data_IF_032370406100
#
_entry.id   IF_032370406100
#
_cell.length_a   1.000
_cell.length_b   1.000
_cell.length_c   1.000
_cell.angle_alpha   90.00
_cell.angle_beta   90.00
_cell.angle_gamma   90.00
#
_symmetry.space_group_name_H-M   'P 1'
#
loop_
_entity.id
_entity.type
_entity.pdbx_description
1 polymer ?
#
# COMPACT_ATOMS: atom_id res chain seq x y z
N UNK A 1 38.19 0.88 46.28
CA UNK A 1 39.58 0.17 46.62
C UNK A 1 40.63 1.11 47.05
N UNK A 2 41.88 0.40 47.42
CA UNK A 2 43.16 2.06 47.66
C UNK A 2 42.87 3.05 46.75
N UNK A 3 43.23 2.08 45.68
CA UNK A 3 43.33 3.13 44.51
C UNK A 3 42.68 4.60 44.16
N UNK A 4 40.71 3.69 44.52
CA UNK A 4 39.82 4.64 44.78
C UNK A 4 40.09 5.35 45.56
N UNK A 5 39.99 5.34 47.01
CA UNK A 5 40.60 6.06 48.08
C UNK A 5 41.47 7.84 47.81
N UNK A 6 42.69 7.29 47.32
CA UNK A 6 43.88 7.93 47.05
C UNK A 6 43.56 8.98 45.89
N UNK A 7 42.81 8.53 44.95
CA UNK A 7 42.04 9.57 43.76
C UNK A 7 40.90 9.93 44.13
N UNK A 8 40.54 10.20 45.04
CA UNK A 8 39.04 10.57 45.78
C UNK A 8 39.66 11.20 46.59
N UNK A 9 41.05 11.40 47.81
CA UNK A 9 41.62 12.66 48.17
C UNK A 9 42.29 13.28 47.44
N UNK A 10 42.47 12.70 46.14
CA UNK A 10 43.18 14.21 45.44
C UNK A 10 42.58 15.22 44.87
N UNK A 11 41.30 14.60 44.21
CA UNK A 11 40.31 15.60 44.04
C UNK A 11 39.08 15.99 45.10
N UNK A 12 39.61 15.79 46.39
CA UNK A 12 38.87 16.46 47.26
C UNK A 12 37.59 15.92 47.65
N UNK A 13 36.78 14.83 47.23
CA UNK A 13 35.86 14.27 46.56
C UNK A 13 35.32 13.65 48.08
N UNK A 14 33.75 13.79 48.70
CA UNK A 14 33.88 13.06 50.26
C UNK A 14 33.53 11.31 50.21
N UNK A 15 34.15 11.06 50.48
CA UNK A 15 33.66 9.73 50.29
C UNK A 15 32.42 8.99 50.21
N UNK A 16 31.68 8.50 49.28
CA UNK A 16 30.63 7.81 49.20
C UNK A 16 30.75 6.66 49.17
N UNK A 17 29.98 5.85 50.11
CA UNK A 17 30.10 4.81 50.96
C UNK A 17 28.86 3.81 49.31
N UNK A 18 28.02 4.59 48.58
CA UNK A 18 26.93 4.06 48.04
C UNK A 18 27.27 3.95 46.46
N UNK A 19 27.02 2.76 45.61
CA UNK A 19 27.25 2.67 44.09
C UNK A 19 26.17 3.13 43.60
N UNK A 20 26.47 3.89 42.72
CA UNK A 20 24.74 4.04 41.85
C UNK A 20 24.27 2.92 40.89
N UNK A 21 23.35 2.46 41.13
CA UNK A 21 22.66 0.93 40.40
C UNK A 21 21.50 0.94 40.09
N UNK A 22 21.34 2.61 39.38
CA UNK A 22 20.18 2.65 39.14
C UNK A 22 19.71 2.16 37.62
N UNK A 23 18.28 1.94 37.39
CA UNK A 23 17.95 1.45 36.21
C UNK A 23 18.08 2.53 35.40
N UNK A 24 18.97 2.63 34.27
CA UNK A 24 18.90 3.10 33.02
C UNK A 24 18.34 2.45 32.06
N UNK A 25 17.76 3.36 30.64
CA UNK A 25 17.33 3.07 29.71
C UNK A 25 18.39 2.28 28.97
N UNK A 26 17.65 0.72 28.68
CA UNK A 26 18.20 -0.32 27.47
C UNK A 26 19.36 0.68 26.24
N UNK A 27 20.31 0.74 25.95
CA UNK A 27 20.45 0.66 24.51
C UNK A 27 19.52 0.83 23.13
N UNK A 28 19.35 1.57 22.55
CA UNK A 28 18.17 1.22 22.16
C UNK A 28 16.72 1.56 21.93
N UNK A 29 16.30 1.31 23.18
CA UNK A 29 15.16 2.27 24.37
C UNK A 29 15.19 3.34 23.97
N UNK A 30 14.07 4.17 23.76
CA UNK A 30 13.32 5.10 24.14
C UNK A 30 11.98 5.61 23.73
N UNK A 31 11.26 6.88 24.12
CA UNK A 31 10.10 7.14 24.22
C UNK A 31 9.63 8.22 25.47
N UNK A 32 8.03 8.27 25.51
CA UNK A 32 7.80 9.07 26.57
C UNK A 32 7.49 8.23 27.52
N UNK A 33 7.49 8.65 28.75
CA UNK A 33 7.47 8.36 30.15
C UNK A 33 5.73 8.70 30.01
N UNK A 34 4.70 7.51 30.46
CA UNK A 34 3.23 7.89 30.45
C UNK A 34 2.86 7.34 31.35
N UNK A 35 3.19 6.37 32.65
CA UNK A 35 2.63 6.00 33.72
C UNK A 35 4.08 5.75 34.57
N UNK A 36 3.92 5.98 35.80
CA UNK A 36 4.80 5.64 36.94
C UNK A 36 3.82 4.77 38.06
N UNK A 37 4.26 3.76 38.12
CA UNK A 37 3.77 3.17 39.47
C UNK A 37 4.67 2.54 40.64
N UNK A 38 4.32 3.09 41.84
CA UNK A 38 5.54 2.81 43.19
C UNK A 38 4.75 1.99 43.91
N UNK A 39 5.22 0.35 44.21
CA UNK A 39 4.02 -0.63 44.98
C UNK A 39 5.39 -0.47 46.49
N UNK A 40 5.13 -0.35 47.32
CA UNK A 40 5.46 -0.45 48.87
C UNK A 40 5.17 -0.69 49.76
N UNK A 41 6.03 -1.73 50.82
CA UNK A 41 5.20 -2.57 52.21
C UNK A 41 4.81 -1.64 53.01
N UNK A 42 4.55 0.09 52.99
CA UNK A 42 4.13 0.51 53.95
C UNK A 42 2.92 1.09 53.18
N UNK A 43 2.42 0.94 51.57
CA UNK A 43 1.09 1.13 51.22
C UNK A 43 0.70 -0.07 51.36
N UNK A 44 0.87 -1.03 51.61
CA UNK A 44 0.17 -2.84 52.20
C UNK A 44 0.43 -3.54 50.39
N UNK A 45 0.87 -3.10 49.79
CA UNK A 45 1.21 -4.35 48.46
C UNK A 45 1.93 -5.40 48.84
N UNK A 46 1.34 -6.42 48.42
CA UNK A 46 1.99 -8.02 48.68
C UNK A 46 3.26 -7.54 47.18
N UNK A 47 4.29 -7.43 48.15
CA UNK A 47 5.79 -7.91 47.48
C UNK A 47 7.13 -9.26 47.81
N UNK A 48 7.77 -9.54 46.85
CA UNK A 48 8.64 -10.64 46.83
C UNK A 48 9.28 -10.52 48.50
N UNK A 49 9.85 -11.53 49.21
CA UNK A 49 10.26 -11.37 50.42
C UNK A 49 12.20 -11.15 49.88
N UNK A 50 12.68 -9.97 50.87
CA UNK A 50 13.69 -8.61 50.74
C UNK A 50 13.90 -7.38 49.33
N UNK A 51 12.37 -7.43 49.31
CA UNK A 51 12.27 -6.07 48.46
C UNK A 51 11.21 -5.26 48.92
N UNK A 52 11.81 -3.91 49.05
CA UNK A 52 11.18 -3.12 50.03
C UNK A 52 10.01 -2.24 48.92
N UNK A 53 10.57 -1.48 48.00
CA UNK A 53 10.00 -1.28 46.83
C UNK A 53 10.05 -1.65 45.24
N UNK A 54 8.36 -1.95 44.57
CA UNK A 54 8.79 -2.02 43.05
C UNK A 54 8.68 -0.14 42.59
N UNK A 55 9.55 -0.21 41.47
CA UNK A 55 9.36 1.28 40.79
C UNK A 55 8.78 0.62 39.27
N UNK A 56 7.97 0.85 38.89
CA UNK A 56 7.47 0.28 37.44
C UNK A 56 7.41 1.86 37.12
N UNK A 57 7.87 1.51 35.36
CA UNK A 57 8.09 2.82 34.59
C UNK A 57 7.52 2.61 33.01
N UNK A 58 6.20 2.98 32.37
CA UNK A 58 5.63 2.71 31.13
C UNK A 58 6.65 3.56 30.76
N UNK A 59 6.96 3.23 28.88
CA UNK A 59 7.73 4.15 28.24
C UNK A 59 7.07 3.74 27.29
N UNK A 60 6.11 4.66 26.26
CA UNK A 60 5.26 4.81 25.02
C UNK A 60 6.47 5.34 23.47
N UNK A 61 6.38 4.55 22.63
CA UNK A 61 7.17 5.08 21.04
C UNK A 61 6.33 5.00 19.95
N UNK A 62 6.30 6.39 19.17
CA UNK A 62 5.70 6.15 17.91
C UNK A 62 6.87 5.61 17.02
N UNK A 63 6.30 4.74 16.37
CA UNK A 63 7.03 4.04 15.41
C UNK A 63 7.05 4.28 14.02
N UNK A 64 7.37 4.87 13.30
CA UNK A 64 6.89 5.26 11.97
C UNK A 64 7.63 4.12 10.99
N UNK A 65 7.57 4.11 9.41
CA UNK A 65 7.41 3.18 9.12
C UNK A 65 9.25 3.87 8.27
N UNK A 66 9.99 2.28 8.70
CA UNK A 66 11.59 2.53 8.11
C UNK A 66 12.21 1.86 7.37
N UNK A 67 13.38 1.92 6.04
CA UNK A 67 14.02 1.12 5.70
C UNK A 67 14.32 -0.34 6.27
N UNK A 68 14.23 -1.50 6.12
CA UNK A 68 14.55 -2.84 6.73
C UNK A 68 12.83 -3.15 7.63
N UNK A 69 11.83 -2.65 7.85
CA UNK A 69 10.95 -3.09 7.90
C UNK A 69 10.41 -3.52 7.14
N UNK A 70 9.51 -5.07 8.09
CA UNK A 70 8.91 -6.00 6.68
C UNK A 70 7.37 -5.54 6.52
N UNK A 71 7.00 -5.71 5.43
CA UNK A 71 5.78 -5.46 5.18
C UNK A 71 5.32 -6.69 4.29
N UNK A 72 3.53 -6.36 4.06
CA UNK A 72 2.95 -8.38 3.54
C UNK A 72 1.86 -7.92 3.06
N UNK A 73 1.01 -8.07 1.61
CA UNK A 73 -0.28 -7.93 1.58
C UNK A 73 -0.75 -9.42 1.80
N UNK A 74 -1.82 -9.60 1.83
CA UNK A 74 -2.64 -10.34 2.28
C UNK A 74 -2.23 -12.19 1.64
N UNK A 75 -1.91 -12.09 0.27
CA UNK A 75 -1.75 -12.59 -0.68
C UNK A 75 -0.22 -13.83 -0.57
N UNK A 76 0.44 -13.52 0.67
CA UNK A 76 1.96 -13.89 1.01
C UNK A 76 3.36 -13.22 0.80
N UNK A 77 2.86 -12.05 -0.30
CA UNK A 77 3.63 -11.23 -0.75
C UNK A 77 4.58 -10.39 0.22
N UNK A 78 5.67 -10.82 1.01
CA UNK A 78 6.17 -10.44 2.05
C UNK A 78 7.44 -10.07 1.19
N UNK A 79 7.73 -8.61 2.05
CA UNK A 79 8.45 -8.10 1.69
C UNK A 79 9.43 -7.05 2.45
N UNK A 80 10.59 -7.03 2.52
CA UNK A 80 11.36 -5.33 3.06
C UNK A 80 11.32 -4.44 2.28
N UNK A 81 11.74 -3.12 2.95
CA UNK A 81 11.28 -1.91 2.42
C UNK A 81 12.82 -1.16 2.68
N UNK A 82 13.05 -1.33 0.77
CA UNK A 82 14.66 -1.72 0.82
C UNK A 82 14.47 0.02 0.51
N UNK A 83 13.91 0.88 0.34
CA UNK A 83 13.96 2.43 -0.72
C UNK A 83 13.06 3.09 0.14
N UNK A 84 12.76 4.50 0.76
CA UNK A 84 11.79 5.38 1.20
C UNK A 84 12.15 6.56 0.10
N UNK A 85 12.06 6.82 -1.00
CA UNK A 85 11.96 8.25 -2.33
C UNK A 85 10.86 9.11 -2.08
N UNK A 86 11.47 10.06 -2.19
CA UNK A 86 10.34 11.69 -2.15
C UNK A 86 9.38 10.88 -3.29
N UNK A 87 8.38 11.71 -3.20
CA UNK A 87 7.13 11.81 -3.92
C UNK A 87 7.23 12.20 -5.78
N UNK A 88 8.32 13.58 -5.64
CA UNK A 88 8.41 14.07 -6.80
C UNK A 88 9.48 13.10 -7.57
N UNK A 89 9.85 11.43 -6.95
CA UNK A 89 10.83 10.67 -7.48
C UNK A 89 9.95 9.47 -7.81
N UNK A 90 8.25 9.95 -7.40
CA UNK A 90 7.75 8.17 -7.36
C UNK A 90 7.10 8.54 -9.44
N UNK A 91 6.70 7.23 -10.00
CA UNK A 91 6.11 7.30 -11.04
C UNK A 91 4.93 7.84 -11.01
N UNK A 92 4.10 8.64 -11.81
CA UNK A 92 2.86 9.05 -11.37
C UNK A 92 2.27 9.12 -12.70
N UNK A 93 0.84 9.03 -12.49
CA UNK A 93 -0.45 8.82 -13.49
C UNK A 93 -0.75 9.97 -14.07
N UNK A 94 -1.23 9.98 -15.32
CA UNK A 94 -1.45 10.97 -15.94
C UNK A 94 -1.55 11.97 -15.66
N UNK A 95 -3.00 12.13 -14.39
CA UNK A 95 -3.58 12.71 -14.03
C UNK A 95 -2.27 14.12 -12.91
N UNK A 96 -0.99 13.56 -12.86
CA UNK A 96 -0.11 14.20 -12.01
C UNK A 96 -0.30 13.14 -10.63
N UNK A 97 -0.96 12.13 -10.30
CA UNK A 97 -1.24 11.47 -9.25
C UNK A 97 0.20 10.59 -8.88
N UNK A 98 0.82 10.61 -7.78
CA UNK A 98 2.16 9.76 -7.78
C UNK A 98 1.44 8.59 -6.79
N UNK A 99 2.43 7.18 -7.62
CA UNK A 99 2.45 5.98 -6.70
C UNK A 99 2.75 5.47 -5.31
N UNK A 100 1.87 5.13 -4.24
CA UNK A 100 2.40 4.78 -3.03
C UNK A 100 3.97 3.83 -2.87
N UNK A 101 2.95 2.78 -3.48
CA UNK A 101 4.09 1.16 -3.55
C UNK A 101 4.27 0.65 -4.97
N UNK A 102 5.79 0.55 -4.94
CA UNK A 102 6.33 -0.31 -6.10
C UNK A 102 6.42 -2.07 -5.83
N UNK A 103 5.78 -3.05 -6.30
CA UNK A 103 5.61 -4.22 -6.39
C UNK A 103 6.30 -4.34 -7.57
N UNK A 104 7.64 -5.70 -6.99
CA UNK A 104 7.98 -6.30 -8.13
C UNK A 104 7.31 -7.58 -8.90
N UNK A 105 6.86 -7.32 -10.23
CA UNK A 105 6.09 -8.52 -10.76
C UNK A 105 6.82 -9.85 -10.51
N UNK A 106 8.21 -10.16 -10.54
CA UNK A 106 8.57 -11.58 -10.52
C UNK A 106 8.54 -12.32 -9.42
N UNK A 107 7.60 -11.71 -8.80
CA UNK A 107 7.58 -12.22 -7.14
C UNK A 107 6.40 -13.32 -7.74
N UNK A 108 5.14 -12.46 -8.57
CA UNK A 108 4.01 -13.33 -8.66
C UNK A 108 3.86 -14.70 -9.36
N UNK A 109 4.56 -14.94 -10.50
CA UNK A 109 4.53 -15.96 -11.10
C UNK A 109 4.76 -16.94 -10.75
N UNK A 110 6.23 -16.70 -9.48
CA UNK A 110 7.05 -18.02 -8.95
C UNK A 110 6.16 -18.66 -8.03
N UNK A 111 5.38 -18.06 -7.36
CA UNK A 111 4.56 -18.01 -6.38
C UNK A 111 3.16 -18.35 -6.39
N UNK A 112 2.85 -18.12 -7.80
CA UNK A 112 1.38 -18.75 -8.13
C UNK A 112 0.37 -17.67 -7.41
N UNK A 113 0.59 -16.68 -6.40
CA UNK A 113 -0.16 -15.91 -5.84
C UNK A 113 -0.95 -14.67 -6.74
N UNK A 114 -1.51 -14.86 -7.28
CA UNK A 114 -2.47 -14.54 -8.77
C UNK A 114 -3.33 -13.42 -8.29
N UNK A 115 -4.14 -13.83 -6.97
CA UNK A 115 -4.81 -13.34 -6.18
C UNK A 115 -5.00 -11.72 -5.45
N UNK A 116 -3.63 -11.51 -6.18
CA UNK A 116 -2.95 -10.04 -5.72
C UNK A 116 -2.71 -9.36 -6.65
N UNK A 117 -3.09 -9.93 -7.64
CA UNK A 117 -3.39 -8.84 -9.40
C UNK A 117 -4.65 -8.82 -9.35
N UNK A 118 -5.76 -10.14 -8.74
CA UNK A 118 -7.21 -9.11 -9.35
C UNK A 118 -7.42 -8.24 -7.50
N UNK A 119 -6.83 -8.63 -6.30
CA UNK A 119 -6.94 -7.29 -5.91
C UNK A 119 -6.69 -6.22 -6.14
N UNK A 120 -5.30 -5.67 -7.17
CA UNK A 120 -5.14 -4.71 -7.30
C UNK A 120 -6.17 -4.00 -8.20
N UNK A 121 -6.44 -5.12 -9.67
CA UNK A 121 -7.39 -4.49 -10.29
C UNK A 121 -9.00 -4.37 -9.73
N UNK A 122 -9.28 -5.03 -8.82
CA UNK A 122 -10.78 -4.61 -8.63
C UNK A 122 -10.65 -3.36 -7.61
N UNK A 123 -9.21 -3.18 -6.53
CA UNK A 123 -9.00 -2.45 -6.36
C UNK A 123 -8.91 -0.98 -6.75
N UNK A 124 -8.38 -0.76 -7.99
CA UNK A 124 -8.01 -0.24 -8.88
C UNK A 124 -9.73 0.63 -9.44
N UNK A 125 -10.45 -0.11 -9.90
CA UNK A 125 -11.67 0.25 -9.98
C UNK A 125 -12.76 1.08 -8.92
N UNK A 126 -12.36 -0.06 -7.87
CA UNK A 126 -13.38 0.64 -6.36
C UNK A 126 -12.61 2.01 -5.71
N UNK A 127 -11.66 2.22 -6.58
CA UNK A 127 -10.84 3.80 -5.99
C UNK A 127 -11.20 4.81 -7.01
N UNK A 128 -11.29 3.95 -8.35
CA UNK A 128 -11.52 5.30 -9.70
C UNK A 128 -13.08 5.25 -9.55
N UNK A 129 -14.04 4.73 -9.17
CA UNK A 129 -15.49 4.53 -9.02
C UNK A 129 -15.64 4.73 -7.80
N UNK A 130 -15.32 4.78 -6.80
CA UNK A 130 -15.70 5.23 -5.18
C UNK A 130 -16.35 4.23 -4.37
N UNK A 131 -16.18 3.52 -4.79
CA UNK A 131 -17.05 1.92 -4.01
C UNK A 131 -16.35 1.14 -3.25
N UNK A 132 -16.27 0.73 -2.45
CA UNK A 132 -15.69 -0.73 -1.65
C UNK A 132 -16.06 -1.93 -2.10
N UNK A 133 -15.14 -3.14 -2.80
CA UNK A 133 -15.68 -4.30 -2.80
C UNK A 133 -15.55 -4.96 -1.66
N UNK A 134 -16.69 -5.80 -1.03
CA UNK A 134 -16.92 -6.80 -0.20
C UNK A 134 -16.70 -7.85 -0.94
N UNK A 135 -15.33 -9.25 -1.43
CA UNK A 135 -15.27 -10.16 -1.71
C UNK A 135 -15.41 -11.45 -1.13
N UNK A 136 -16.57 -12.30 -1.07
CA UNK A 136 -16.19 -13.66 -0.42
C UNK A 136 -15.76 -14.59 -0.76
N UNK A 137 -14.83 -15.49 0.21
CA UNK A 137 -14.36 -16.27 -0.21
C UNK A 137 -15.39 -17.52 -1.07
N UNK A 138 -14.68 -17.84 -2.30
CA UNK A 138 -15.16 -18.85 -3.68
C UNK A 138 -16.00 -18.55 -4.14
N UNK A 139 -16.68 -17.55 -3.75
CA UNK A 139 -18.38 -16.82 -4.38
C UNK A 139 -17.90 -15.78 -4.30
N UNK A 140 -17.07 -15.10 -5.20
CA UNK A 140 -16.45 -13.85 -5.39
C UNK A 140 -16.75 -13.08 -6.74
N UNK A 141 -15.98 -12.06 -6.75
CA UNK A 141 -15.98 -11.26 -8.34
C UNK A 141 -15.39 -12.60 -8.93
N UNK A 142 -16.00 -12.97 -9.97
CA UNK A 142 -15.51 -13.37 -11.25
C UNK A 142 -14.49 -12.70 -11.93
N UNK A 143 -14.08 -13.07 -13.36
CA UNK A 143 -13.05 -12.57 -14.13
C UNK A 143 -13.97 -11.35 -15.04
N UNK A 144 -15.03 -11.55 -15.64
CA UNK A 144 -15.97 -11.12 -15.98
C UNK A 144 -16.64 -9.55 -15.32
N UNK A 145 -16.83 -9.54 -14.13
CA UNK A 145 -16.69 -8.61 -13.08
C UNK A 145 -15.68 -7.89 -12.89
N UNK A 146 -14.62 -8.34 -12.90
CA UNK A 146 -13.31 -7.73 -12.41
C UNK A 146 -13.22 -7.11 -14.13
N UNK A 147 -13.69 -7.44 -14.67
CA UNK A 147 -13.14 -6.45 -16.13
C UNK A 147 -13.84 -5.66 -17.07
N UNK A 148 -15.42 -5.73 -16.45
CA UNK A 148 -16.50 -4.66 -16.32
C UNK A 148 -15.69 -3.72 -15.74
N UNK A 149 -15.89 -3.90 -14.23
CA UNK A 149 -14.71 -3.02 -13.22
C UNK A 149 -13.94 -2.00 -13.70
N UNK A 150 -12.77 -2.66 -14.15
CA UNK A 150 -12.19 -2.28 -15.06
C UNK A 150 -12.49 -1.59 -16.39
N UNK A 151 -13.21 -1.99 -17.03
CA UNK A 151 -13.70 -1.06 -18.07
C UNK A 151 -14.40 0.50 -17.85
N UNK A 152 -15.16 -0.10 -16.62
CA UNK A 152 -16.03 1.00 -16.07
C UNK A 152 -14.64 2.33 -15.79
N UNK A 153 -13.91 1.46 -15.01
CA UNK A 153 -12.87 2.90 -14.35
C UNK A 153 -12.17 3.64 -15.61
N UNK A 154 -11.77 2.73 -16.67
CA UNK A 154 -11.21 3.30 -18.04
C UNK A 154 -12.06 4.11 -18.73
N UNK A 155 -13.48 4.19 -18.68
CA UNK A 155 -14.42 4.97 -19.29
C UNK A 155 -14.46 6.47 -18.61
N UNK A 156 -14.65 6.03 -17.45
CA UNK A 156 -14.18 6.85 -16.00
C UNK A 156 -13.12 8.34 -16.56
N UNK A 157 -12.17 7.57 -16.94
CA UNK A 157 -10.93 8.32 -17.25
C UNK A 157 -10.68 8.81 -18.41
N UNK A 158 -11.46 7.81 -19.92
CA UNK A 158 -11.95 8.49 -21.33
C UNK A 158 -12.91 9.62 -21.14
N UNK A 159 -13.56 9.58 -20.64
CA UNK A 159 -14.56 11.03 -20.06
C UNK A 159 -14.55 11.98 -19.18
N UNK A 160 -13.19 12.16 -18.73
CA UNK A 160 -12.50 13.19 -17.91
C UNK A 160 -13.45 13.16 -16.34
N UNK A 161 -13.60 12.42 -16.32
CA UNK A 161 -14.58 12.38 -14.76
C UNK A 161 -13.73 11.65 -13.52
N UNK A 162 -12.51 11.28 -13.38
CA UNK A 162 -11.64 10.90 -12.68
C UNK A 162 -10.83 12.07 -12.16
N UNK A 163 -10.69 12.58 -10.97
CA UNK A 163 -10.13 13.53 -10.22
C UNK A 163 -9.26 12.95 -8.85
N UNK A 164 -8.40 12.08 -8.97
CA UNK A 164 -7.96 11.37 -7.92
C UNK A 164 -7.44 12.50 -6.63
N UNK A 165 -6.89 13.98 -6.86
CA UNK A 165 -5.78 14.46 -5.81
C UNK A 165 -7.02 15.63 -5.29
N UNK A 166 -8.27 15.09 -5.46
CA UNK A 166 -9.25 15.92 -4.70
C UNK A 166 -9.65 15.71 -3.49
N UNK A 167 -9.35 17.05 -2.25
CA UNK A 167 -9.65 16.17 -0.70
C UNK A 167 -10.88 16.22 -0.64
N UNK A 168 -12.12 16.22 -1.45
CA UNK A 168 -13.28 15.98 -1.44
C UNK A 168 -14.29 14.86 -1.91
N UNK A 169 -13.66 14.01 -2.65
CA UNK A 169 -14.14 12.73 -3.31
C UNK A 169 -13.51 12.01 -4.61
N UNK A 170 -12.86 11.04 -3.94
CA UNK A 170 -12.31 10.18 -4.76
C UNK A 170 -13.01 9.43 -5.61
N UNK A 171 -14.41 9.25 -6.02
CA UNK A 171 -15.57 8.80 -6.28
C UNK A 171 -15.72 9.81 -8.09
N UNK A 172 -15.58 8.77 -9.24
CA UNK A 172 -15.85 9.91 -10.70
C UNK A 172 -16.73 10.64 -10.63
N UNK A 173 -17.16 11.57 -11.25
CA UNK A 173 -18.55 12.53 -11.94
C UNK A 173 -19.10 11.35 -12.72
N UNK A 174 -20.28 10.71 -12.36
CA UNK A 174 -21.34 9.77 -13.04
C UNK A 174 -21.95 10.81 -14.41
N UNK A 175 -22.00 12.17 -13.83
CA UNK A 175 -22.80 13.34 -15.33
C UNK A 175 -21.52 13.44 -16.42
N UNK A 176 -20.35 13.50 -16.43
CA UNK A 176 -19.23 13.64 -16.87
C UNK A 176 -19.68 12.26 -18.14
N UNK A 177 -19.28 11.37 -17.02
CA UNK A 177 -19.64 9.52 -17.40
C UNK A 177 -20.63 9.36 -18.78
N UNK A 178 -22.02 10.10 -17.94
CA UNK A 178 -23.15 10.15 -18.62
C UNK A 178 -23.00 10.41 -20.33
N UNK A 179 -22.97 12.10 -19.89
CA UNK A 179 -22.93 12.56 -21.18
C UNK A 179 -21.62 12.30 -22.03
N UNK A 180 -20.49 11.61 -21.87
CA UNK A 180 -19.54 11.05 -22.90
C UNK A 180 -20.21 9.57 -23.72
N UNK A 181 -20.53 8.72 -22.40
CA UNK A 181 -21.05 7.87 -23.07
C UNK A 181 -22.36 8.11 -24.17
N UNK A 182 -23.44 8.65 -23.89
CA UNK A 182 -24.19 9.07 -24.45
C UNK A 182 -23.73 9.46 -26.10
N UNK A 183 -23.15 10.42 -26.25
CA UNK A 183 -22.12 10.98 -27.52
C UNK A 183 -21.53 9.82 -28.06
N UNK A 184 -21.26 8.68 -27.38
CA UNK A 184 -20.68 7.45 -28.22
C UNK A 184 -21.91 6.68 -28.52
N UNK A 185 -22.87 6.94 -28.48
CA UNK A 185 -24.07 6.18 -28.47
C UNK A 185 -24.21 4.63 -27.54
N UNK A 186 -24.15 4.96 -26.20
CA UNK A 186 -24.06 3.72 -25.44
C UNK A 186 -24.65 4.37 -24.31
N UNK A 187 -26.16 3.61 -23.66
CA UNK A 187 -26.35 4.13 -22.43
C UNK A 187 -25.80 3.97 -21.11
N UNK A 188 -25.89 5.24 -20.47
CA UNK A 188 -25.19 5.08 -18.88
C UNK A 188 -25.73 3.76 -17.97
N UNK A 189 -26.43 3.28 -17.68
CA UNK A 189 -27.39 2.49 -16.67
C UNK A 189 -26.65 1.24 -17.52
N UNK A 190 -27.27 0.95 -18.80
CA UNK A 190 -26.41 -0.35 -19.13
C UNK A 190 -24.95 -0.63 -18.66
N UNK A 191 -23.95 0.23 -18.61
CA UNK A 191 -23.12 0.32 -18.71
C UNK A 191 -22.43 0.57 -17.19
N UNK A 192 -22.99 1.61 -15.92
CA UNK A 192 -22.65 1.31 -14.91
C UNK A 192 -23.71 0.43 -14.43
N UNK A 193 -24.46 -0.34 -14.31
CA UNK A 193 -25.18 -1.08 -13.30
C UNK A 193 -24.38 -2.23 -13.19
N UNK A 194 -24.02 -2.81 -12.28
CA UNK A 194 -23.27 -4.08 -12.16
C UNK A 194 -24.50 -5.54 -12.64
N UNK A 195 -25.23 -5.05 -12.64
CA UNK A 195 -26.53 -6.19 -12.88
C UNK A 195 -26.36 -6.43 -14.70
N UNK A 196 -25.78 -5.69 -15.28
CA UNK A 196 -25.63 -6.31 -16.97
C UNK A 196 -24.08 -6.05 -17.00
N UNK A 197 -24.10 -7.70 -16.79
CA UNK A 197 -22.45 -8.36 -16.97
C UNK A 197 -22.34 -7.96 -18.22
N UNK A 198 -20.81 -7.85 -18.71
CA UNK A 198 -20.09 -8.05 -19.91
C UNK A 198 -20.36 -6.35 -20.74
N UNK A 199 -21.80 -6.02 -19.86
CA UNK A 199 -21.68 -4.61 -21.29
C UNK A 199 -20.61 -3.88 -21.06
N UNK A 200 -20.05 -3.36 -20.11
CA UNK A 200 -19.07 -2.69 -19.68
C UNK A 200 -17.88 -2.85 -20.42
N UNK A 201 -17.28 -4.36 -20.46
CA UNK A 201 -16.00 -5.13 -21.29
C UNK A 201 -16.52 -4.46 -22.63
N UNK A 202 -17.88 -5.28 -23.43
CA UNK A 202 -17.91 -5.11 -24.40
C UNK A 202 -17.73 -3.73 -25.16
N UNK A 203 -18.77 -2.40 -23.81
CA UNK A 203 -18.24 -0.73 -24.99
C UNK A 203 -17.21 -0.61 -24.95
N UNK A 204 -16.09 -0.75 -23.75
CA UNK A 204 -15.01 -0.27 -23.42
C UNK A 204 -14.15 -0.86 -24.59
N UNK A 205 -13.97 -2.30 -25.20
CA UNK A 205 -13.54 -2.91 -26.19
C UNK A 205 -13.93 -1.90 -27.28
N UNK A 206 -15.40 -1.63 -27.69
CA UNK A 206 -15.73 -1.58 -28.97
C UNK A 206 -14.84 -0.11 -29.34
N UNK A 207 -14.99 0.47 -28.30
CA UNK A 207 -14.74 2.31 -28.32
C UNK A 207 -13.10 2.41 -28.77
N UNK A 208 -12.66 1.38 -27.98
CA UNK A 208 -10.89 1.61 -27.86
C UNK A 208 -10.83 0.59 -29.63
N UNK A 209 -11.87 -0.08 -29.69
CA UNK A 209 -11.28 -0.48 -31.56
C UNK A 209 -11.65 0.34 -32.34
N UNK A 210 -13.01 1.25 -31.98
CA UNK A 210 -12.79 2.62 -33.27
C UNK A 210 -12.09 3.73 -32.68
N UNK A 211 -11.43 4.18 -31.87
CA UNK A 211 -10.25 5.06 -31.63
C UNK A 211 -9.08 4.03 -32.30
N UNK A 212 -8.67 2.75 -32.66
CA UNK A 212 -7.65 2.32 -33.72
C UNK A 212 -8.68 2.13 -35.28
N UNK A 213 -9.53 2.77 -35.32
CA UNK A 213 -9.96 3.18 -37.28
C UNK A 213 -10.73 1.91 -37.13
N UNK A 214 -11.02 0.90 -36.11
CA UNK A 214 -11.51 -0.07 -36.45
C UNK A 214 -13.43 -0.28 -36.30
N UNK A 215 -13.76 -0.88 -37.34
CA UNK A 215 -15.86 -0.90 -37.19
C UNK A 215 -16.21 -2.06 -36.49
N UNK A 216 -16.75 -2.11 -35.57
CA UNK A 216 -17.03 -3.18 -34.87
C UNK A 216 -17.97 -3.15 -33.81
N UNK A 217 -18.79 -2.19 -34.28
CA UNK A 217 -20.32 -2.66 -33.58
C UNK A 217 -21.49 -3.60 -33.77
N UNK A 218 -20.87 -4.48 -34.90
CA UNK A 218 -21.85 -5.16 -35.55
C UNK A 218 -21.64 -6.85 -34.99
N UNK A 219 -19.99 -6.63 -34.36
CA UNK A 219 -19.23 -8.07 -34.15
C UNK A 219 -19.83 -8.69 -32.92
N UNK A 220 -19.91 -9.79 -32.64
CA UNK A 220 -19.91 -11.21 -31.45
C UNK A 220 -18.71 -10.03 -30.24
N UNK A 221 -19.15 -10.76 -29.11
CA UNK A 221 -18.48 -10.56 -28.13
C UNK A 221 -17.05 -11.22 -28.03
N UNK A 222 -16.89 -12.39 -28.62
CA UNK A 222 -15.98 -13.52 -28.78
C UNK A 222 -14.95 -12.71 -30.23
N UNK A 223 -15.40 -12.35 -31.20
CA UNK A 223 -15.09 -11.81 -32.22
C UNK A 223 -13.93 -10.50 -31.82
N UNK A 224 -14.82 -9.59 -30.90
CA UNK A 224 -14.55 -8.39 -30.31
C UNK A 224 -12.65 -8.83 -29.21
N UNK A 225 -13.34 -9.95 -28.34
CA UNK A 225 -12.09 -10.14 -27.32
C UNK A 225 -11.09 -11.19 -28.13
N UNK A 226 -11.22 -11.71 -29.46
CA UNK A 226 -10.15 -12.44 -30.59
C UNK A 226 -9.45 -10.90 -30.67
N UNK A 227 -10.05 -10.26 -31.71
CA UNK A 227 -9.68 -8.50 -32.05
C UNK A 227 -8.49 -8.05 -30.98
N UNK A 228 -9.20 -7.83 -30.43
CA UNK A 228 -8.36 -7.38 -28.77
C UNK A 228 -6.99 -7.90 -28.60
N UNK A 229 -6.95 -8.84 -28.74
CA UNK A 229 -6.13 -10.20 -28.49
C UNK A 229 -4.94 -9.92 -29.19
N UNK A 230 -5.35 -9.81 -30.68
CA UNK A 230 -4.69 -9.97 -32.22
C UNK A 230 -3.56 -8.75 -31.67
N UNK A 231 -4.79 -7.50 -31.84
CA UNK A 231 -3.94 -6.13 -31.70
C UNK A 231 -2.86 -5.78 -30.45
N UNK A 232 -3.04 -6.69 -29.38
CA UNK A 232 -2.37 -6.90 -27.87
C UNK A 232 -0.87 -7.99 -28.30
N UNK A 233 -0.85 -8.70 -29.29
CA UNK A 233 0.07 -9.43 -29.65
C UNK A 233 1.10 -9.03 -30.83
N UNK A 234 0.66 -8.32 -31.97
CA UNK A 234 1.03 -7.55 -32.48
C UNK A 234 1.57 -6.43 -32.90
N UNK A 235 0.38 -5.55 -31.94
CA UNK A 235 1.44 -4.06 -31.90
C UNK A 235 1.75 -3.85 -30.51
N UNK A 236 1.28 -4.25 -29.32
CA UNK A 236 1.55 -4.21 -28.04
C UNK A 236 0.68 -3.17 -27.52
N UNK A 237 -0.57 -2.56 -27.95
CA UNK A 237 -1.75 -2.11 -27.52
C UNK A 237 -2.51 -2.92 -26.67
N UNK A 238 -2.89 -2.05 -25.17
CA UNK A 238 -3.24 -2.57 -24.18
C UNK A 238 -4.57 -2.73 -23.95
N UNK A 239 -6.12 -3.52 -23.57
CA UNK A 239 -7.45 -3.70 -23.74
C UNK A 239 -7.18 -2.92 -22.68
N UNK A 240 -8.41 -2.33 -22.31
CA UNK A 240 -9.25 -1.28 -21.03
C UNK A 240 -9.09 -2.51 -19.99
N UNK A 241 -9.67 -3.53 -20.27
CA UNK A 241 -10.16 -4.74 -19.54
C UNK A 241 -8.50 -5.26 -18.55
N UNK A 242 -7.47 -4.55 -19.04
CA UNK A 242 -5.68 -5.56 -18.57
C UNK A 242 -5.48 -4.83 -17.41
N UNK A 243 -6.55 -3.43 -17.28
CA UNK A 243 -5.90 -2.83 -15.71
C UNK A 243 -4.44 -2.25 -15.66
N UNK A 244 -4.11 -1.89 -16.89
CA UNK A 244 -2.76 -1.42 -16.87
C UNK A 244 -2.87 0.12 -17.82
N UNK A 245 -1.87 1.21 -17.43
CA UNK A 245 -1.60 2.81 -17.59
C UNK A 245 -0.74 3.27 -18.22
N UNK A 246 -0.66 3.82 -18.49
CA UNK A 246 0.30 4.61 -19.28
C UNK A 246 0.79 5.64 -17.97
N UNK A 247 2.16 5.18 -17.20
CA UNK A 247 3.00 5.99 -16.21
C UNK A 247 3.93 7.02 -16.58
N UNK A 248 4.66 7.77 -15.78
CA UNK A 248 5.35 8.40 -16.43
C UNK A 248 6.43 8.52 -15.37
N UNK A 249 7.89 8.34 -15.73
CA UNK A 249 8.61 8.74 -14.41
C UNK A 249 9.19 9.89 -13.74
N UNK A 250 8.80 9.86 -12.38
CA UNK A 250 8.92 11.05 -11.58
C UNK A 250 9.85 12.19 -11.91
N UNK A 251 11.42 11.37 -12.07
CA UNK A 251 12.62 11.57 -12.60
C UNK A 251 12.48 12.55 -13.52
N UNK A 252 12.07 12.08 -14.66
CA UNK A 252 12.84 12.47 -16.37
C UNK A 252 11.15 13.27 -16.57
N UNK A 253 10.06 12.83 -16.13
CA UNK A 253 9.12 13.25 -17.10
C UNK A 253 8.94 12.23 -18.17
N UNK A 254 8.93 11.43 -18.37
CA UNK A 254 9.25 11.16 -19.64
C UNK A 254 8.05 9.59 -19.44
N UNK A 255 7.13 8.79 -20.59
CA UNK A 255 6.75 7.81 -20.50
C UNK A 255 7.53 6.28 -20.54
N UNK A 256 6.76 5.48 -19.50
CA UNK A 256 7.36 4.24 -19.45
C UNK A 256 7.28 3.82 -20.80
N UNK A 257 8.05 2.87 -20.95
CA UNK A 257 8.05 2.18 -22.73
C UNK A 257 6.79 0.54 -22.95
N UNK A 258 6.17 0.88 -21.52
CA UNK A 258 4.72 -0.11 -21.90
C UNK A 258 4.08 -0.03 -20.48
N UNK A 259 2.69 0.02 -20.22
CA UNK A 259 1.82 0.00 -19.52
C UNK A 259 1.74 -0.28 -18.30
N UNK A 260 1.71 -0.66 -17.22
CA UNK A 260 2.23 -1.01 -16.04
C UNK A 260 1.24 -1.06 -15.23
N UNK A 261 0.52 -2.36 -14.48
CA UNK A 261 -0.75 -2.72 -13.35
C UNK A 261 0.01 -1.76 -12.60
N UNK A 262 -1.63 -0.54 -12.15
CA UNK A 262 -1.64 -0.29 -11.43
C UNK A 262 -3.25 -0.68 -10.24
N UNK A 263 -3.14 -0.94 -9.23
CA UNK A 263 -4.05 -0.97 -8.51
C UNK A 263 -4.05 -0.65 -7.17
N UNK A 264 -4.68 -0.68 -6.00
CA UNK A 264 -5.23 -0.42 -4.64
C UNK A 264 -4.77 -2.08 -4.48
N UNK A 265 -4.25 -2.14 -3.29
CA UNK A 265 -3.47 -3.79 -2.58
C UNK A 265 -3.66 -3.42 -1.17
N UNK A 266 -4.10 -4.08 -0.42
CA UNK A 266 -4.05 -3.93 1.06
C UNK A 266 -2.34 -4.37 1.75
N UNK A 267 -2.26 -3.72 2.36
CA UNK A 267 -0.58 -3.85 2.37
C UNK A 267 -0.14 -3.56 4.61
N UNK A 268 -0.01 -4.99 4.97
CA UNK A 268 0.32 -4.60 6.18
C UNK A 268 1.90 -4.43 6.80
N UNK A 269 1.71 -3.73 7.70
CA UNK A 269 3.01 -3.58 8.51
C UNK A 269 3.26 -4.70 9.59
N UNK A 270 4.61 -5.39 9.23
CA UNK A 270 4.53 -6.74 10.25
C UNK A 270 5.39 -6.79 11.54
N UNK A 271 4.92 -7.04 12.58
CA UNK A 271 5.56 -6.91 14.03
C UNK A 271 6.96 -6.91 13.77
N UNK A 272 7.96 -7.66 12.67
CA UNK A 272 9.11 -7.64 12.47
C UNK A 272 9.72 -6.29 11.88
N UNK A 273 9.90 -5.57 12.70
CA UNK A 273 10.85 -4.15 12.94
C UNK A 273 12.33 -4.32 12.94
N UNK A 274 13.09 -3.38 12.05
CA UNK A 274 14.33 -3.28 12.09
C UNK A 274 15.29 -2.79 13.21
N UNK A 275 14.30 -1.71 14.15
CA UNK A 275 15.12 -1.37 15.32
C UNK A 275 15.29 -2.77 16.28
N UNK A 276 14.24 -3.75 16.09
CA UNK A 276 14.07 -4.36 17.50
C UNK A 276 14.94 -6.13 16.67
N UNK A 277 15.74 -5.85 15.87
CA UNK A 277 16.71 -7.07 15.39
C UNK A 277 18.14 -6.34 15.19
N UNK A 278 18.80 -5.14 15.06
CA UNK A 278 20.16 -4.81 15.06
C UNK A 278 20.66 -4.81 16.62
N UNK A 279 21.62 -5.66 16.96
CA UNK A 279 22.44 -5.39 17.84
C UNK A 279 23.58 -6.02 17.54
N UNK A 280 24.64 -4.72 18.39
CA UNK A 280 25.80 -5.14 17.97
C UNK A 280 26.51 -4.89 19.45
N UNK A 281 27.46 -5.65 19.74
CA UNK A 281 28.44 -5.65 21.04
C UNK A 281 30.08 -5.68 20.47
N UNK A 282 30.83 -4.76 21.38
CA UNK A 282 32.15 -4.64 21.45
C UNK A 282 32.97 -5.90 22.43
N UNK A 283 32.16 -5.42 23.69
CA UNK A 283 32.92 -6.72 24.80
C UNK A 283 31.80 -6.47 25.83
N UNK A 284 31.84 -8.15 26.24
CA UNK A 284 30.18 -7.97 27.06
C UNK A 284 30.93 -8.42 28.53
N UNK A 285 29.56 -8.91 29.35
CA UNK A 285 30.34 -9.74 30.54
C UNK A 285 30.76 -10.99 30.13
#
# INVERSE_FOLDING_TARGET
SAEEKLLRAIFGEKVREVKDSSLKVSPGGWGRVIDTRVFSRDKHDELQAGVNKIVRVWVAQKRKISVGDKVSGRHGNKGVISIIVPEEDMPFLPDGTPVDIILNPLGVPSRMNIGQVLEAHLGWAAHVLGFRAINPVFDGADAVAIEDALARAWIAWEAGAVSLNSENSIAANQEKIKIWLAQHGFTAEEIMDEKYRGRAKRASLCLWLEELGMNVRELSDEDLEQMAKRFYEERRLYPPIFGKIELRDGRTGESFDQPITIGNVYMMKLLHLVEDKAHARSTGP
#
